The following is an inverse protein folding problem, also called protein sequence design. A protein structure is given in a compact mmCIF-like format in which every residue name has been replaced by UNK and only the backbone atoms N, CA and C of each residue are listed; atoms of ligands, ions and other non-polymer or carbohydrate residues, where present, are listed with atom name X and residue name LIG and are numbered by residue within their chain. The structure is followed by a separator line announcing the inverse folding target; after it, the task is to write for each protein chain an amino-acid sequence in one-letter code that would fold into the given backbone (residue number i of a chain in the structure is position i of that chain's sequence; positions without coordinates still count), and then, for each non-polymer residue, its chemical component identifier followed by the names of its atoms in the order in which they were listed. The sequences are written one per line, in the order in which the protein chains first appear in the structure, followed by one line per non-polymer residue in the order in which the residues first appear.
data_IF_894524784579
#
_entry.id   IF_894524784579
#
_cell.length_a   1.000
_cell.length_b   1.000
_cell.length_c   1.000
_cell.angle_alpha   90.00
_cell.angle_beta   90.00
_cell.angle_gamma   90.00
#
_symmetry.space_group_name_H-M   'P 1'
#
loop_
_entity.id
_entity.type
_entity.pdbx_description
1 polymer ?
#
# COMPACT_ATOMS: atom_id res chain seq x y z
N UNK A 1 30.04 -4.04 7.72
CA UNK A 1 29.38 -3.02 8.55
C UNK A 1 27.25 -3.10 7.52
N UNK A 2 26.94 -2.34 8.23
CA UNK A 2 25.49 -1.88 7.18
C UNK A 2 26.05 -1.21 6.21
N UNK A 3 26.77 -0.05 6.38
CA UNK A 3 27.64 0.62 4.99
C UNK A 3 27.88 -0.32 3.95
N UNK A 4 28.07 -1.73 4.19
CA UNK A 4 28.68 -2.46 3.09
C UNK A 4 27.76 -2.97 2.23
N UNK A 5 26.52 -2.70 2.78
CA UNK A 5 25.09 -3.78 2.29
C UNK A 5 24.23 -2.92 1.63
N UNK A 6 24.37 -1.39 1.67
CA UNK A 6 23.58 -0.53 0.88
C UNK A 6 24.80 -0.08 -0.29
N UNK A 7 24.18 -0.30 -1.74
CA UNK A 7 24.63 0.05 -2.89
C UNK A 7 24.48 1.59 -2.96
N UNK A 8 25.20 2.29 -2.23
CA UNK A 8 25.18 3.92 -2.36
C UNK A 8 25.52 4.56 -4.14
N UNK A 9 26.04 3.92 -5.03
CA UNK A 9 25.92 4.18 -6.29
C UNK A 9 24.54 4.22 -6.72
N UNK A 10 23.88 3.39 -6.21
CA UNK A 10 22.52 3.71 -6.33
C UNK A 10 21.94 5.09 -6.75
N UNK A 11 21.95 5.21 -4.92
CA UNK A 11 21.55 6.32 -4.77
C UNK A 11 22.00 7.50 -5.22
N UNK A 12 23.21 7.66 -5.79
CA UNK A 12 24.15 8.84 -6.36
C UNK A 12 23.47 8.98 -7.47
N UNK A 13 23.20 7.91 -8.50
CA UNK A 13 22.22 8.05 -9.77
C UNK A 13 21.38 8.09 -9.51
N UNK A 14 20.45 7.91 -8.53
CA UNK A 14 19.16 7.84 -8.98
C UNK A 14 18.80 9.47 -8.43
N UNK A 15 19.57 10.39 -7.41
CA UNK A 15 19.42 11.83 -6.69
C UNK A 15 19.86 12.55 -7.33
N UNK A 16 21.14 12.26 -8.39
CA UNK A 16 21.94 13.23 -8.67
C UNK A 16 21.43 14.99 -9.52
N UNK A 17 20.45 13.81 -10.45
CA UNK A 17 19.03 15.03 -10.92
C UNK A 17 18.49 15.76 -10.12
N UNK A 18 18.58 15.52 -8.71
CA UNK A 18 17.83 16.46 -7.91
C UNK A 18 19.47 17.53 -7.64
N UNK A 19 20.13 17.44 -7.71
CA UNK A 19 21.51 18.42 -7.51
C UNK A 19 22.04 19.16 -8.35
N UNK A 20 21.87 20.40 -8.17
CA UNK A 20 22.55 21.48 -9.27
C UNK A 20 24.22 21.20 -9.21
N UNK A 21 24.55 21.40 -10.47
CA UNK A 21 25.66 21.47 -11.05
C UNK A 21 26.87 22.32 -10.59
N UNK A 22 25.85 23.61 -10.60
CA UNK A 22 26.30 25.25 -10.42
C UNK A 22 26.06 25.78 -8.99
N UNK A 23 26.47 26.83 -9.02
CA UNK A 23 26.78 26.93 -7.45
C UNK A 23 27.30 26.37 -6.11
N UNK A 24 26.73 26.88 -5.30
CA UNK A 24 27.37 26.07 -3.81
C UNK A 24 27.07 24.62 -3.72
N UNK A 25 28.13 23.68 -3.58
CA UNK A 25 27.76 22.75 -3.62
C UNK A 25 27.45 21.84 -2.61
N UNK A 26 25.94 20.89 -3.27
CA UNK A 26 25.02 20.56 -2.09
C UNK A 26 25.58 19.47 -0.96
N UNK A 27 25.38 18.99 -0.13
CA UNK A 27 25.97 18.10 0.46
C UNK A 27 25.62 16.48 -0.22
N UNK A 28 26.88 15.49 0.39
CA UNK A 28 27.10 14.45 -0.42
C UNK A 28 25.52 13.47 -0.05
N UNK A 29 25.06 13.00 -1.64
CA UNK A 29 24.21 12.36 -1.18
C UNK A 29 24.16 11.28 -0.48
N UNK A 30 25.05 10.76 -0.30
CA UNK A 30 25.24 9.77 1.15
C UNK A 30 25.07 9.68 2.04
N UNK A 31 25.98 11.21 2.62
CA UNK A 31 25.65 11.70 3.82
C UNK A 31 23.96 11.99 4.08
N UNK A 32 23.41 12.49 3.39
CA UNK A 32 22.30 13.02 3.65
C UNK A 32 21.14 11.26 3.44
N UNK A 33 21.32 10.59 2.62
CA UNK A 33 20.80 9.23 2.53
C UNK A 33 20.72 8.26 4.00
N UNK A 34 21.75 8.57 4.16
CA UNK A 34 22.42 7.99 5.65
C UNK A 34 22.17 8.40 6.93
N UNK A 35 22.14 9.93 7.10
CA UNK A 35 21.62 10.39 8.05
C UNK A 35 19.62 10.15 7.81
N UNK A 36 19.00 10.24 6.93
CA UNK A 36 17.75 9.91 6.99
C UNK A 36 16.92 8.63 7.41
N UNK A 37 18.12 7.05 6.89
CA UNK A 37 18.02 5.93 7.80
C UNK A 37 18.52 5.96 8.92
N UNK A 38 19.70 6.43 9.48
CA UNK A 38 20.11 6.40 10.97
C UNK A 38 18.70 7.36 11.83
N UNK A 39 18.33 8.14 11.07
CA UNK A 39 16.94 9.16 11.98
C UNK A 39 15.65 7.86 12.22
N UNK A 40 15.71 6.81 11.57
CA UNK A 40 14.84 5.90 11.25
C UNK A 40 14.99 4.67 11.86
N UNK A 41 16.15 3.98 12.04
CA UNK A 41 16.46 3.13 12.57
C UNK A 41 16.52 3.18 14.60
N UNK A 42 17.26 4.28 14.43
CA UNK A 42 17.42 4.89 16.06
C UNK A 42 16.09 6.02 16.32
N UNK A 43 14.88 5.80 15.53
CA UNK A 43 14.10 7.24 15.78
C UNK A 43 14.22 8.68 16.35
N UNK A 44 15.12 8.92 15.59
CA UNK A 44 15.85 10.72 15.92
C UNK A 44 15.01 11.23 15.16
N UNK A 45 14.74 13.10 15.85
CA UNK A 45 14.38 14.02 15.56
C UNK A 45 15.56 15.05 14.48
N UNK A 46 15.62 15.68 13.50
CA UNK A 46 16.56 16.54 12.72
C UNK A 46 17.31 17.12 13.63
N UNK A 47 17.39 17.68 15.13
CA UNK A 47 18.66 17.67 15.91
C UNK A 47 18.91 16.79 16.45
N UNK A 48 18.46 16.25 17.37
CA UNK A 48 18.72 15.51 17.81
C UNK A 48 19.84 13.93 17.08
N UNK A 49 19.77 13.77 15.91
CA UNK A 49 20.51 13.37 15.05
C UNK A 49 21.45 13.86 15.04
N UNK A 50 21.65 15.19 14.63
CA UNK A 50 23.10 15.84 14.59
C UNK A 50 23.69 15.70 15.84
N UNK A 51 23.33 15.64 17.24
CA UNK A 51 23.98 15.34 18.66
C UNK A 51 24.80 14.24 18.51
N UNK A 52 23.74 13.08 18.37
CA UNK A 52 24.12 11.77 18.07
C UNK A 52 25.34 11.40 17.42
N UNK A 53 25.32 12.10 16.10
CA UNK A 53 26.20 11.75 14.69
C UNK A 53 27.47 12.25 15.18
N UNK A 54 27.84 13.34 15.74
CA UNK A 54 28.86 13.99 16.37
C UNK A 54 29.88 12.97 17.45
N UNK A 55 28.54 12.75 18.11
CA UNK A 55 29.30 12.09 19.12
C UNK A 55 29.52 9.65 18.88
N UNK A 56 29.43 9.93 17.59
CA UNK A 56 29.37 8.39 17.37
C UNK A 56 30.05 8.29 16.04
N UNK A 57 31.47 7.35 16.22
CA UNK A 57 32.06 7.45 15.03
C UNK A 57 31.56 6.23 14.02
N UNK A 58 30.87 5.49 14.45
CA UNK A 58 30.04 5.06 13.00
C UNK A 58 28.96 4.99 12.75
N UNK A 59 27.96 6.42 13.41
CA UNK A 59 27.66 6.89 12.12
C UNK A 59 28.42 7.83 11.34
N UNK A 60 28.82 8.32 11.56
CA UNK A 60 29.70 9.05 10.94
C UNK A 60 30.58 8.63 9.70
N UNK A 61 30.78 7.33 9.76
CA UNK A 61 31.50 6.28 8.81
C UNK A 61 30.52 6.15 7.86
N UNK A 62 29.20 5.41 8.57
CA UNK A 62 28.12 5.10 7.78
C UNK A 62 28.17 6.23 6.73
N UNK A 63 27.91 7.18 6.84
CA UNK A 63 27.33 8.82 6.11
C UNK A 63 28.24 8.64 5.66
N UNK A 64 29.49 8.21 4.99
CA UNK A 64 30.71 8.37 4.68
C UNK A 64 32.14 8.98 4.66
N UNK A 65 32.35 9.80 5.95
CA UNK A 65 33.32 10.38 6.48
C UNK A 65 34.28 9.20 6.83
N UNK A 66 35.90 9.65 6.21
CA UNK A 66 36.62 9.00 6.34
C UNK A 66 37.04 8.88 7.66
N UNK A 67 37.17 10.30 8.34
CA UNK A 67 38.09 10.51 9.69
C UNK A 67 36.92 11.18 10.33
N UNK A 68 37.42 10.68 12.06
CA UNK A 68 36.02 11.62 12.61
C UNK A 68 35.89 12.99 12.33
N UNK A 69 34.78 13.62 12.45
CA UNK A 69 34.30 14.96 12.82
C UNK A 69 33.75 15.30 13.61
N UNK A 70 34.29 16.58 14.23
CA UNK A 70 33.53 16.94 15.87
C UNK A 70 32.73 17.98 15.94
N UNK A 71 31.44 18.26 14.54
CA UNK A 71 30.88 19.35 14.15
C UNK A 71 29.79 18.47 13.19
N UNK A 72 28.94 18.48 13.38
CA UNK A 72 27.58 18.43 12.43
C UNK A 72 27.97 18.69 10.77
N UNK A 73 28.25 18.43 9.69
CA UNK A 73 28.58 18.99 8.45
C UNK A 73 27.64 20.42 7.77
N UNK A 74 26.14 20.38 8.48
CA UNK A 74 25.13 21.27 7.67
C UNK A 74 24.42 21.61 8.94
N UNK A 75 23.24 22.33 8.49
CA UNK A 75 22.15 23.35 9.50
C UNK A 75 20.87 21.84 9.52
N UNK A 76 20.49 21.34 10.88
CA UNK A 76 19.51 20.13 10.67
C UNK A 76 18.26 20.68 9.99
N UNK A 77 17.75 22.13 9.72
CA UNK A 77 16.58 22.54 8.99
C UNK A 77 17.18 22.07 7.29
N UNK A 78 18.10 21.64 6.77
CA UNK A 78 18.58 21.18 5.85
C UNK A 78 17.84 19.61 5.17
N UNK A 79 17.62 19.01 6.07
CA UNK A 79 17.06 17.95 6.44
C UNK A 79 15.33 18.04 5.60
N UNK A 80 14.51 18.88 6.07
CA UNK A 80 13.25 19.69 5.41
C UNK A 80 13.66 19.92 3.97
N UNK A 81 14.64 20.57 3.74
CA UNK A 81 15.08 20.98 1.68
C UNK A 81 15.27 20.14 1.30
N UNK A 82 16.27 19.34 1.44
CA UNK A 82 16.02 17.83 1.30
C UNK A 82 15.14 16.99 1.01
N UNK A 83 14.21 16.50 1.79
CA UNK A 83 12.84 16.20 1.13
C UNK A 83 12.17 16.58 0.68
N UNK A 84 11.84 17.83 0.84
CA UNK A 84 11.29 18.60 -0.24
C UNK A 84 11.56 18.76 -1.91
N UNK A 85 12.77 18.64 -1.59
CA UNK A 85 13.89 18.46 -2.99
C UNK A 85 13.87 17.20 -3.52
N UNK A 86 13.78 16.49 -3.19
CA UNK A 86 13.47 14.74 -3.84
C UNK A 86 11.97 14.44 -3.80
N UNK A 87 11.31 14.87 -2.81
CA UNK A 87 9.85 14.54 -2.88
C UNK A 87 9.19 13.48 -2.38
N UNK A 88 7.84 13.23 -2.30
CA UNK A 88 7.23 11.54 -2.00
C UNK A 88 7.70 10.36 -2.52
N UNK A 89 8.35 10.68 -4.11
CA UNK A 89 9.20 9.40 -4.76
C UNK A 89 9.92 9.29 -4.78
N UNK A 90 11.46 10.43 -4.12
CA UNK A 90 12.35 10.32 -3.68
C UNK A 90 12.69 9.33 -2.14
N UNK A 91 11.63 9.88 -1.30
CA UNK A 91 11.51 9.34 0.24
C UNK A 91 11.36 7.91 -0.02
N UNK A 92 10.41 7.53 -0.65
CA UNK A 92 10.14 6.37 -0.95
C UNK A 92 10.99 5.37 -1.56
N UNK A 93 12.07 6.05 -2.70
CA UNK A 93 12.93 4.77 -2.52
C UNK A 93 13.73 4.78 -2.00
N UNK A 94 14.01 5.58 -1.15
CA UNK A 94 15.28 5.38 0.23
C UNK A 94 14.58 4.31 1.47
N UNK A 95 13.17 4.67 1.21
CA UNK A 95 12.23 3.34 2.22
C UNK A 95 12.43 2.17 1.48
N UNK A 96 11.83 2.08 0.53
CA UNK A 96 11.82 1.15 0.05
C UNK A 96 13.10 -0.12 -0.30
N UNK A 97 14.29 0.24 -0.36
CA UNK A 97 16.11 0.02 -0.15
C UNK A 97 16.21 -0.49 1.09
N UNK A 98 15.69 0.35 2.22
CA UNK A 98 15.69 -0.23 3.48
C UNK A 98 15.19 -1.53 3.84
N UNK A 99 13.99 -1.40 3.15
CA UNK A 99 12.81 -2.73 3.46
C UNK A 99 13.67 -3.86 2.35
N UNK A 100 14.17 -3.37 1.20
CA UNK A 100 14.94 -4.83 0.31
C UNK A 100 16.47 -5.51 0.71
N UNK A 101 16.67 -4.58 1.42
CA UNK A 101 18.01 -4.92 2.45
C UNK A 101 18.13 -5.91 3.33
N UNK A 102 16.93 -5.54 3.98
CA UNK A 102 16.43 -6.32 5.07
C UNK A 102 15.13 -7.42 5.17
N UNK A 103 14.65 -7.17 3.84
CA UNK A 103 13.25 -7.68 3.98
C UNK A 103 13.05 -9.10 4.03
N UNK A 104 13.68 -10.08 2.97
CA UNK A 104 13.76 -11.26 3.18
C UNK A 104 14.53 -12.10 4.34
N UNK A 105 15.63 -11.17 5.07
CA UNK A 105 15.82 -12.50 6.28
C UNK A 105 15.35 -11.82 7.39
N UNK A 106 14.68 -10.47 7.65
CA UNK A 106 13.87 -9.92 8.61
C UNK A 106 12.60 -10.90 8.54
N UNK A 107 12.04 -10.77 7.43
CA UNK A 107 10.83 -11.68 7.21
C UNK A 107 10.40 -13.47 7.45
N UNK A 108 11.75 -13.83 6.90
CA UNK A 108 12.00 -15.22 7.79
C UNK A 108 12.57 -15.06 8.74
N UNK A 109 13.06 -14.38 9.57
CA UNK A 109 12.95 -14.28 11.11
C UNK A 109 11.80 -14.05 12.29
N UNK A 110 11.07 -13.54 11.26
CA UNK A 110 9.31 -12.71 11.92
C UNK A 110 8.87 -14.10 11.59
N UNK A 111 8.86 -15.02 10.45
CA UNK A 111 8.10 -16.01 10.30
C UNK A 111 8.26 -17.53 11.29
N UNK A 112 9.82 -17.48 11.81
CA UNK A 112 10.34 -18.36 12.56
C UNK A 112 9.78 -18.10 13.81
N UNK A 113 9.71 -16.85 14.47
CA UNK A 113 9.47 -16.10 15.63
C UNK A 113 7.80 -16.39 15.95
N UNK A 114 7.08 -16.19 14.82
CA UNK A 114 5.85 -16.18 15.30
C UNK A 114 5.39 -17.58 15.37
N UNK A 115 5.91 -18.63 14.00
CA UNK A 115 5.46 -19.86 14.50
C UNK A 115 6.32 -20.63 15.59
N UNK A 116 7.48 -20.71 16.18
CA UNK A 116 7.86 -20.94 17.52
C UNK A 116 6.50 -20.52 18.44
N UNK A 117 5.85 -19.13 18.41
CA UNK A 117 5.31 -18.78 19.62
C UNK A 117 3.66 -19.62 19.28
N UNK A 118 3.15 -19.34 18.53
CA UNK A 118 1.86 -20.44 17.86
C UNK A 118 1.99 -21.63 18.55
N UNK A 119 3.21 -22.25 18.46
CA UNK A 119 3.11 -24.06 19.15
C UNK A 119 3.74 -24.14 20.57
N UNK A 120 4.40 -23.41 20.58
CA UNK A 120 4.39 -22.13 22.18
C UNK A 120 3.16 -22.39 22.87
N UNK A 121 2.36 -21.80 22.38
CA UNK A 121 0.91 -21.79 22.93
C UNK A 121 -0.37 -22.76 22.90
N UNK A 122 0.26 -23.07 21.43
CA UNK A 122 -0.85 -24.64 21.31
C UNK A 122 -0.02 -25.97 22.08
N UNK A 123 1.18 -25.83 22.70
CA UNK A 123 1.64 -27.01 23.77
C UNK A 123 1.16 -26.66 25.24
N UNK A 124 1.38 -25.24 25.26
CA UNK A 124 0.99 -24.90 26.63
C UNK A 124 -0.20 -24.52 27.21
N UNK A 125 -1.70 -24.71 26.42
CA UNK A 125 -2.73 -24.29 26.66
C UNK A 125 -3.75 -25.57 27.00
N UNK A 126 -4.59 -25.80 27.92
CA UNK A 126 -5.33 -26.85 27.76
C UNK A 126 -6.39 -27.15 27.06
N UNK A 127 -6.91 -28.30 26.67
CA UNK A 127 -8.22 -28.31 25.58
C UNK A 127 -9.26 -27.59 25.78
N UNK A 128 -10.19 -26.96 26.93
CA UNK A 128 -10.74 -26.38 26.69
C UNK A 128 -10.22 -24.97 26.58
N UNK A 129 -9.17 -24.13 26.68
CA UNK A 129 -8.46 -22.82 25.86
C UNK A 129 -8.14 -22.74 24.64
N UNK A 130 -7.62 -24.39 24.09
CA UNK A 130 -7.28 -24.75 22.76
C UNK A 130 -8.86 -24.52 21.93
N UNK A 131 -10.38 -25.61 22.60
CA UNK A 131 -11.12 -24.57 22.49
C UNK A 131 -11.50 -23.41 22.16
N UNK A 132 -11.47 -22.84 22.96
CA UNK A 132 -11.69 -21.10 22.83
C UNK A 132 -11.01 -20.29 22.11
N UNK A 133 -9.56 -20.33 21.91
CA UNK A 133 -8.73 -19.95 20.96
C UNK A 133 -9.14 -20.47 19.53
N UNK A 134 -9.73 -21.28 19.29
CA UNK A 134 -9.21 -22.40 18.02
C UNK A 134 -9.65 -21.61 16.86
N UNK A 135 -10.22 -20.22 16.67
CA UNK A 135 -10.55 -19.57 15.16
C UNK A 135 -9.14 -18.50 15.14
N UNK A 136 -8.90 -18.07 16.28
CA UNK A 136 -7.58 -17.34 16.36
C UNK A 136 -6.18 -17.64 15.79
N UNK A 137 -6.35 -19.65 16.52
CA UNK A 137 -5.29 -20.15 16.09
C UNK A 137 -5.10 -20.66 14.67
N UNK A 138 -5.89 -20.95 14.30
CA UNK A 138 -6.53 -20.98 12.96
C UNK A 138 -5.99 -19.88 11.53
N UNK A 139 -6.25 -18.82 12.19
CA UNK A 139 -6.15 -17.63 11.70
C UNK A 139 -4.67 -17.96 11.49
N UNK A 140 -3.68 -17.07 12.68
CA UNK A 140 -2.17 -16.87 12.55
C UNK A 140 -1.65 -18.47 12.08
N UNK A 141 -2.09 -19.58 12.01
CA UNK A 141 -1.60 -20.81 11.45
C UNK A 141 -1.80 -19.93 9.68
N UNK A 142 -2.91 -19.40 8.95
CA UNK A 142 -3.35 -19.76 8.10
C UNK A 142 -2.37 -18.50 7.94
N UNK A 143 -1.80 -17.14 8.62
CA UNK A 143 -1.45 -16.36 8.01
C UNK A 143 0.35 -16.73 8.22
N UNK A 144 0.82 -17.74 8.79
CA UNK A 144 2.36 -18.05 8.83
C UNK A 144 2.40 -18.87 7.28
N UNK A 145 1.43 -19.59 7.41
CA UNK A 145 1.63 -20.70 6.09
C UNK A 145 1.31 -20.23 4.63
N UNK A 146 0.26 -18.83 4.70
CA UNK A 146 0.39 -18.34 3.25
C UNK A 146 1.82 -17.79 2.22
N UNK A 147 1.22 -17.77 1.02
CA UNK A 147 2.86 -18.15 0.00
C UNK A 147 2.12 -16.53 -1.09
N UNK A 148 2.98 -15.88 -1.97
CA UNK A 148 2.56 -15.55 -2.46
C UNK A 148 1.92 -15.35 -3.34
N UNK A 149 1.89 -16.99 -4.10
CA UNK A 149 0.80 -17.31 -5.42
C UNK A 149 -0.77 -17.92 -4.46
N UNK A 150 -0.44 -17.78 -3.40
CA UNK A 150 -2.14 -18.27 -2.64
C UNK A 150 -3.13 -17.71 -2.93
N UNK A 151 -4.53 -17.83 -3.08
CA UNK A 151 -5.80 -17.20 -3.21
C UNK A 151 -6.32 -17.30 -1.78
N UNK A 152 -7.11 -15.84 -1.74
CA UNK A 152 -7.63 -15.54 -0.43
C UNK A 152 -6.84 -15.44 0.84
N UNK A 153 -5.56 -14.90 0.67
CA UNK A 153 -4.68 -14.88 1.83
C UNK A 153 -5.29 -13.49 2.42
N UNK A 154 -5.00 -13.83 4.00
CA UNK A 154 -5.37 -12.32 4.75
C UNK A 154 -4.50 -11.54 5.00
N UNK A 155 -4.54 -10.15 4.78
CA UNK A 155 -3.79 -9.00 4.49
C UNK A 155 -3.95 -8.44 6.04
N UNK A 156 -4.98 -8.57 6.67
CA UNK A 156 -5.45 -8.10 7.94
C UNK A 156 -5.74 -9.33 8.71
N UNK A 157 -5.15 -8.94 10.73
CA UNK A 157 -5.07 -9.91 11.66
C UNK A 157 -6.54 -9.40 12.20
N UNK A 158 -6.63 -8.05 12.56
CA UNK A 158 -8.22 -7.18 12.92
C UNK A 158 -9.11 -7.23 11.74
N UNK A 159 -9.08 -7.40 10.80
CA UNK A 159 -9.62 -7.25 9.47
C UNK A 159 -10.20 -8.66 8.50
N UNK A 160 -9.78 -10.09 8.87
CA UNK A 160 -9.34 -11.15 8.09
C UNK A 160 -10.19 -11.11 6.74
N UNK A 161 -11.34 -9.84 6.95
CA UNK A 161 -12.41 -10.47 5.66
C UNK A 161 -11.89 -9.21 4.60
N UNK A 162 -10.58 -8.63 4.95
CA UNK A 162 -9.85 -7.37 3.89
C UNK A 162 -9.45 -8.23 2.39
N UNK A 163 -10.02 -7.08 1.76
CA UNK A 163 -9.73 -8.23 0.48
C UNK A 163 -8.35 -7.62 -0.38
N UNK A 164 -7.43 -7.61 -1.26
CA UNK A 164 -6.73 -6.35 -2.04
C UNK A 164 -7.72 -6.48 -3.26
N UNK A 165 -7.46 -5.91 -3.56
CA UNK A 165 -8.10 -4.77 -5.13
C UNK A 165 -7.34 -3.63 -5.93
N UNK A 166 -7.08 -4.41 -6.95
CA UNK A 166 -6.39 -3.79 -7.54
C UNK A 166 -6.95 -2.46 -8.51
N UNK A 167 -6.34 -1.33 -7.75
CA UNK A 167 -6.81 0.41 -8.75
C UNK A 167 -6.65 0.61 -9.94
N UNK A 168 -5.87 -0.33 -11.09
CA UNK A 168 -5.57 -0.05 -12.30
C UNK A 168 -4.89 1.55 -12.75
N UNK A 169 -4.09 1.92 -11.34
CA UNK A 169 -3.43 3.40 -11.28
C UNK A 169 -2.15 3.21 -11.52
N UNK A 170 -1.37 3.32 -11.90
CA UNK A 170 0.37 3.75 -12.16
C UNK A 170 1.16 4.14 -11.03
N UNK A 171 0.37 4.68 -9.92
CA UNK A 171 1.27 5.37 -8.73
C UNK A 171 0.39 4.89 -7.28
N UNK A 172 -0.40 4.17 -7.94
CA UNK A 172 -1.50 3.67 -6.48
C UNK A 172 -2.09 1.88 -7.43
N UNK A 173 -1.16 0.73 -7.25
CA UNK A 173 -1.27 -0.76 -7.97
C UNK A 173 -2.67 -1.38 -7.43
N UNK A 174 -2.63 -0.96 -5.43
CA UNK A 174 -3.68 -1.90 -5.25
C UNK A 174 -4.31 -1.31 -4.09
N UNK A 175 -5.29 -1.64 -3.38
CA UNK A 175 -5.97 -1.18 -2.21
C UNK A 175 -6.30 -2.23 -1.11
N UNK A 176 -6.58 -2.06 -0.05
CA UNK A 176 -6.92 -2.98 0.85
C UNK A 176 -8.25 -2.76 1.35
N UNK A 177 -9.33 -3.40 1.52
CA UNK A 177 -10.45 -3.16 1.57
C UNK A 177 -11.73 -4.01 1.75
N UNK A 178 -12.80 -4.01 2.55
CA UNK A 178 -13.84 -4.76 2.04
C UNK A 178 -14.72 -4.20 0.96
N UNK A 179 -15.03 -5.03 -0.43
CA UNK A 179 -15.95 -4.48 -1.64
C UNK A 179 -17.10 -4.26 -1.02
N UNK A 180 -17.64 -3.19 -0.68
CA UNK A 180 -19.37 -2.74 -0.72
C UNK A 180 -20.40 -2.37 -1.91
N UNK A 181 -21.21 -2.66 -2.47
CA UNK A 181 -21.75 -2.27 -3.17
C UNK A 181 -23.45 -1.83 -2.66
N UNK A 182 -23.69 -0.20 -3.24
CA UNK A 182 -24.62 0.49 -2.84
C UNK A 182 -25.39 1.12 -4.00
N UNK A 183 -26.82 1.27 -4.06
CA UNK A 183 -27.72 1.61 -4.98
C UNK A 183 -28.50 3.13 -3.90
N UNK A 184 -28.61 3.82 -4.85
CA UNK A 184 -29.49 4.72 -4.99
C UNK A 184 -30.82 5.30 -5.93
N UNK A 185 -31.46 5.83 -5.49
CA UNK A 185 -32.50 7.08 -6.22
C UNK A 185 -31.79 7.63 -7.35
N UNK A 186 -31.97 8.07 -8.66
CA UNK A 186 -31.28 8.81 -9.15
C UNK A 186 -31.32 10.59 -9.28
N UNK A 187 -32.61 10.40 -8.54
CA UNK A 187 -32.92 12.19 -8.27
C UNK A 187 -32.53 12.15 -6.69
N UNK A 188 -33.32 11.36 -5.59
CA UNK A 188 -33.10 11.69 -4.17
C UNK A 188 -32.23 11.41 -3.52
N UNK A 189 -31.11 10.40 -4.29
CA UNK A 189 -29.59 9.78 -3.94
C UNK A 189 -29.91 8.43 -2.33
N UNK A 190 -31.59 8.37 -2.12
CA UNK A 190 -31.47 7.72 -1.23
C UNK A 190 -31.10 6.37 -1.22
N UNK A 191 -30.56 5.45 -0.36
CA UNK A 191 -29.77 4.62 -0.31
C UNK A 191 -31.09 3.57 -0.20
N UNK A 192 -31.28 2.61 -1.51
CA UNK A 192 -32.01 1.58 -1.80
C UNK A 192 -31.30 0.25 -0.92
N UNK A 193 -30.66 -0.12 -1.21
CA UNK A 193 -29.67 -1.47 -1.07
C UNK A 193 -28.25 -1.09 -0.93
N UNK A 194 -27.40 -1.90 0.43
CA UNK A 194 -26.19 -1.96 0.88
C UNK A 194 -26.12 -2.95 0.92
N UNK A 195 -25.08 -3.51 0.79
CA UNK A 195 -24.39 -4.84 0.32
C UNK A 195 -22.70 -5.20 0.62
N UNK A 196 -22.49 -5.84 1.93
CA UNK A 196 -21.12 -6.31 2.06
C UNK A 196 -20.58 -7.51 1.20
N UNK A 197 -19.40 -7.05 0.69
CA UNK A 197 -19.02 -8.56 -0.35
C UNK A 197 -17.63 -8.92 0.05
N UNK A 198 -18.15 -10.44 0.58
CA UNK A 198 -16.73 -11.13 1.25
C UNK A 198 -15.77 -11.51 -0.12
N UNK A 199 -14.27 -11.08 -0.39
CA UNK A 199 -13.38 -11.13 -1.52
C UNK A 199 -13.31 -10.21 -2.25
N UNK A 200 -12.92 -10.23 -3.33
CA UNK A 200 -12.77 -9.64 -4.00
C UNK A 200 -13.52 -9.87 -5.63
N UNK A 201 -15.19 -10.03 -5.21
CA UNK A 201 -16.16 -10.44 -6.31
C UNK A 201 -15.80 -9.55 -7.71
N UNK A 202 -15.78 -9.76 -8.92
CA UNK A 202 -16.03 -9.31 -9.71
C UNK A 202 -17.34 -8.02 -10.27
N UNK A 203 -16.94 -6.73 -10.08
CA UNK A 203 -17.82 -5.53 -10.18
C UNK A 203 -19.26 -5.82 -10.74
N UNK A 204 -19.82 -6.48 -11.81
CA UNK A 204 -20.98 -7.45 -12.31
C UNK A 204 -21.52 -8.41 -11.86
N UNK A 205 -20.92 -8.69 -10.52
CA UNK A 205 -21.54 -10.02 -9.79
C UNK A 205 -21.88 -9.22 -8.83
N UNK A 206 -21.78 -7.81 -8.48
CA UNK A 206 -22.33 -7.63 -7.29
C UNK A 206 -23.74 -7.00 -7.19
N UNK A 207 -24.40 -6.68 -8.61
CA UNK A 207 -25.58 -6.13 -8.95
C UNK A 207 -26.57 -6.95 -8.82
N UNK A 208 -26.75 -8.10 -9.29
CA UNK A 208 -27.93 -9.61 -8.10
C UNK A 208 -27.74 -9.15 -7.36
N UNK A 209 -27.16 -9.54 -6.37
CA UNK A 209 -26.80 -9.15 -4.87
C UNK A 209 -27.85 -8.09 -4.25
N UNK A 210 -27.63 -7.26 -4.85
CA UNK A 210 -28.52 -5.67 -4.90
C UNK A 210 -29.77 -5.56 -5.37
N UNK A 211 -29.88 -5.94 -6.49
CA UNK A 211 -31.29 -5.96 -6.91
C UNK A 211 -31.93 -7.17 -5.89
N UNK A 212 -31.98 -8.03 -5.91
CA UNK A 212 -32.59 -8.93 -4.91
C UNK A 212 -32.73 -8.22 -3.30
N UNK A 213 -31.93 -7.41 -2.89
CA UNK A 213 -32.28 -6.32 -1.75
C UNK A 213 -32.87 -5.49 -1.63
N UNK A 214 -33.22 -4.84 -3.38
CA UNK A 214 -34.40 -3.87 -3.59
C UNK A 214 -35.55 -4.13 -3.30
N UNK A 215 -35.62 -5.80 -4.27
CA UNK A 215 -36.85 -6.82 -4.12
C UNK A 215 -37.35 -6.93 -2.94
N UNK A 216 -36.60 -7.39 -2.06
CA UNK A 216 -36.83 -7.59 -0.55
C UNK A 216 -37.26 -6.47 0.01
N UNK A 217 -36.53 -5.00 0.43
CA UNK A 217 -36.82 -3.86 1.28
C UNK A 217 -38.31 -3.08 0.32
N UNK A 218 -38.96 -3.26 -0.84
CA UNK A 218 -39.67 -2.52 -1.51
C UNK A 218 -40.49 -3.53 -2.06
N UNK A 219 -40.19 -4.41 -2.35
CA UNK A 219 -41.18 -5.58 -2.92
C UNK A 219 -41.61 -5.30 -4.33
N UNK A 220 -40.59 -4.36 -5.07
CA UNK A 220 -40.53 -3.63 -6.97
C UNK A 220 -39.46 -4.37 -7.48
N UNK A 221 -39.80 -4.45 -8.56
CA UNK A 221 -38.86 -5.25 -9.65
C UNK A 221 -38.55 -4.14 -10.38
N UNK A 222 -37.12 -3.26 -10.46
CA UNK A 222 -36.88 -2.50 -11.71
C UNK A 222 -37.07 -2.74 -12.69
N UNK A 223 -37.28 -2.35 -13.48
CA UNK A 223 -37.06 -1.58 -15.39
C UNK A 223 -35.34 -2.08 -15.94
N UNK A 224 -34.76 -0.65 -15.05
CA UNK A 224 -33.53 -0.37 -15.59
C UNK A 224 -32.63 0.20 -14.07
N UNK A 225 -31.37 -0.25 -14.43
CA UNK A 225 -30.78 0.60 -13.52
C UNK A 225 -29.25 0.68 -14.17
N UNK A 226 -28.65 1.72 -13.39
CA UNK A 226 -27.42 2.56 -14.07
C UNK A 226 -26.29 2.07 -13.30
N UNK A 227 -25.34 1.39 -13.48
CA UNK A 227 -24.10 0.99 -13.13
C UNK A 227 -22.87 1.75 -13.75
N UNK A 228 -22.09 1.57 -13.15
CA UNK A 228 -20.80 2.53 -13.86
C UNK A 228 -19.88 1.45 -14.76
N UNK A 229 -18.74 1.79 -15.75
CA UNK A 229 -17.68 0.84 -16.38
C UNK A 229 -17.49 -0.43 -15.68
N UNK A 230 -17.66 -0.78 -14.31
CA UNK A 230 -17.15 -1.75 -13.41
C UNK A 230 -18.22 -3.09 -13.62
N UNK A 231 -19.32 -2.44 -13.74
CA UNK A 231 -20.33 -3.28 -13.84
C UNK A 231 -20.61 -4.44 -15.65
N UNK A 232 -19.69 -3.85 -16.18
CA UNK A 232 -19.81 -4.87 -17.18
C UNK A 232 -19.75 -5.98 -17.11
N UNK A 233 -21.25 -6.94 -18.07
CA UNK A 233 -21.39 -7.81 -17.88
C UNK A 233 -22.61 -7.80 -18.96
N UNK A 234 -23.71 -8.86 -18.10
CA UNK A 234 -25.04 -8.96 -18.35
C UNK A 234 -25.47 -7.83 -18.63
N UNK A 235 -26.08 -8.10 -19.68
CA UNK A 235 -27.13 -6.47 -20.15
C UNK A 235 -28.63 -6.62 -19.18
N UNK A 236 -28.85 -7.83 -18.84
CA UNK A 236 -30.02 -7.88 -18.51
C UNK A 236 -29.90 -8.85 -17.26
N UNK A 237 -30.47 -8.76 -15.89
CA UNK A 237 -30.93 -9.51 -14.81
C UNK A 237 -32.27 -9.43 -14.18
N UNK A 238 -32.97 -10.80 -14.76
CA UNK A 238 -34.00 -11.29 -14.44
C UNK A 238 -34.84 -10.23 -15.55
N UNK A 239 -35.98 -9.56 -15.06
CA UNK A 239 -36.02 -8.13 -16.04
C UNK A 239 -35.70 -7.19 -16.03
N UNK A 240 -34.77 -6.63 -15.08
CA UNK A 240 -34.10 -5.46 -14.74
C UNK A 240 -32.92 -5.24 -16.11
N UNK A 241 -32.82 -4.20 -17.29
CA UNK A 241 -31.93 -4.12 -17.92
C UNK A 241 -30.63 -3.19 -17.20
N UNK A 242 -29.59 -3.60 -17.25
CA UNK A 242 -28.26 -2.71 -17.19
C UNK A 242 -27.65 -2.01 -17.82
N UNK A 243 -27.51 -0.62 -17.75
CA UNK A 243 -27.21 0.40 -18.43
C UNK A 243 -25.93 0.49 -17.81
N UNK A 244 -24.75 0.85 -19.17
CA UNK A 244 -23.64 1.43 -18.32
C UNK A 244 -23.17 2.32 -19.39
N UNK A 245 -22.17 3.47 -18.83
CA UNK A 245 -22.05 4.91 -20.38
C UNK A 245 -21.04 3.83 -20.90
N UNK A 246 -21.27 4.07 -22.67
CA UNK A 246 -20.15 3.86 -23.49
C UNK A 246 -19.67 5.03 -24.23
N UNK A 247 -19.11 5.40 -23.56
CA UNK A 247 -18.07 6.58 -24.03
C UNK A 247 -16.96 6.07 -24.44
N UNK A 248 -17.12 4.74 -25.35
CA UNK A 248 -15.87 3.73 -26.20
C UNK A 248 -15.62 4.30 -27.84
N UNK A 249 -14.46 5.13 -27.54
CA UNK A 249 -14.07 5.95 -28.58
C UNK A 249 -13.64 4.85 -29.71
N UNK A 250 -14.82 5.37 -30.66
CA UNK A 250 -14.81 4.32 -32.12
C UNK A 250 -14.18 4.40 -32.94
N UNK A 251 -13.89 3.47 -33.55
CA UNK A 251 -12.75 3.57 -34.61
C UNK A 251 -12.11 5.05 -35.40
N UNK A 252 -13.46 5.45 -35.97
CA UNK A 252 -13.41 6.43 -36.28
C UNK A 252 -13.34 8.01 -35.74
N UNK A 253 -13.02 7.85 -34.67
CA UNK A 253 -12.70 8.61 -33.68
C UNK A 253 -11.57 9.10 -34.02
N UNK A 254 -11.43 10.87 -33.94
CA UNK A 254 -10.12 11.36 -34.10
C UNK A 254 -9.34 11.22 -32.59
N UNK A 255 -7.85 11.35 -32.56
CA UNK A 255 -7.26 11.41 -31.19
C UNK A 255 -7.54 12.34 -30.51
N UNK A 256 -7.51 13.60 -30.83
CA UNK A 256 -8.35 14.65 -29.81
C UNK A 256 -9.92 13.57 -29.28
N UNK A 257 -10.37 13.28 -30.03
CA UNK A 257 -12.33 13.09 -29.41
C UNK A 257 -11.94 11.73 -28.99
N UNK A 258 -10.58 10.67 -29.29
CA UNK A 258 -10.29 9.31 -28.28
C UNK A 258 -10.16 9.97 -26.94
N UNK A 259 -9.25 10.94 -26.85
CA UNK A 259 -8.98 12.06 -25.30
C UNK A 259 -9.70 11.95 -24.80
N UNK A 260 -10.57 13.56 -25.44
CA UNK A 260 -11.88 13.93 -24.57
C UNK A 260 -12.45 12.68 -24.16
N UNK A 261 -12.96 11.77 -25.04
CA UNK A 261 -13.67 10.47 -24.43
C UNK A 261 -13.12 9.49 -22.93
N UNK A 262 -12.25 9.83 -22.94
CA UNK A 262 -10.42 9.27 -22.03
C UNK A 262 -10.78 10.40 -20.79
N UNK A 263 -11.10 11.35 -20.64
CA UNK A 263 -11.10 12.28 -20.04
C UNK A 263 -12.41 13.05 -19.64
N UNK A 264 -13.24 13.17 -19.90
CA UNK A 264 -15.07 12.59 -19.36
C UNK A 264 -15.20 11.01 -18.67
N UNK A 265 -14.05 10.88 -17.97
CA UNK A 265 -14.25 9.45 -17.26
C UNK A 265 -14.23 9.75 -15.75
#
# INVERSE_FOLDING_TARGET
MLSEKIDWDYFDTEFVQYYSTKDRPSMPIRLMVACLLLKRIYNLGDETLAKAWVMNPYMQYFCGEAHFQHEFPFDPSDFVHFRKRIGVVGVEKIFTYSVLIHGKKAQKKLKTIAGRLIRELERNLNEHQLSLYKRELELFNKVIQQKRTDKNKIYSLHKSFTSCIAKGKIHKQYEFGNKVGLTTTFKSLIITAIKAFNGNPHDSKTIEPLLNQIKENQNIELEEVIYDRGGRGAKTIGNTKITTPDSRPLKRDSNYQKTKKREEI
#
